data_IF_933094330755
#
_entry.id   IF_933094330755
#
_cell.length_a   1.000
_cell.length_b   1.000
_cell.length_c   1.000
_cell.angle_alpha   90.00
_cell.angle_beta   90.00
_cell.angle_gamma   90.00
#
_symmetry.space_group_name_H-M   'P 1'
#
loop_
_entity.id
_entity.type
_entity.pdbx_description
1 polymer ?
#
# COMPACT_ATOMS: atom_id res chain seq x y z
N UNK A 1 2.52 23.71 -8.93
CA UNK A 1 1.60 22.58 -8.50
C UNK A 1 2.62 21.48 -9.61
N UNK A 2 2.89 20.29 -9.48
CA UNK A 2 3.43 19.24 -10.12
C UNK A 2 1.87 18.37 -10.09
N UNK A 3 0.89 18.41 -11.82
CA UNK A 3 0.25 17.16 -11.58
C UNK A 3 0.46 16.45 -11.24
N UNK A 4 0.13 15.58 -10.31
CA UNK A 4 0.00 13.88 -9.82
C UNK A 4 -0.36 13.43 -10.97
N UNK A 5 0.58 12.18 -11.63
CA UNK A 5 0.03 11.35 -12.92
C UNK A 5 -1.11 10.86 -12.31
N UNK A 6 -2.03 10.29 -13.14
CA UNK A 6 -3.11 9.57 -13.08
C UNK A 6 -2.84 8.33 -12.47
N UNK A 7 -3.52 8.09 -10.80
CA UNK A 7 -3.20 6.52 -10.62
C UNK A 7 -3.58 5.48 -11.24
N UNK A 8 -2.49 4.78 -11.70
CA UNK A 8 -2.53 3.28 -12.51
C UNK A 8 -3.61 2.63 -11.63
N UNK A 9 -4.46 2.03 -12.18
CA UNK A 9 -5.31 0.96 -11.30
C UNK A 9 -4.52 -0.02 -11.08
N UNK A 10 -4.21 -0.75 -10.46
CA UNK A 10 -4.13 -2.58 -10.11
C UNK A 10 -5.77 -2.66 -9.60
N UNK A 11 -5.74 -3.30 -10.90
CA UNK A 11 -6.57 -4.35 -10.62
C UNK A 11 -6.78 -6.04 -9.85
N UNK A 12 -5.81 -5.80 -9.48
CA UNK A 12 -5.60 -7.06 -8.36
C UNK A 12 -6.17 -6.74 -6.73
N UNK A 13 -7.04 -7.98 -6.42
CA UNK A 13 -7.15 -8.48 -5.20
C UNK A 13 -6.26 -9.26 -4.17
N UNK A 14 -5.97 -8.56 -3.21
CA UNK A 14 -4.86 -9.37 -2.28
C UNK A 14 -5.72 -10.03 -1.47
N UNK A 15 -5.51 -11.54 -1.86
CA UNK A 15 -6.39 -12.91 -1.26
C UNK A 15 -5.88 -13.27 -0.02
N UNK A 16 -4.49 -13.64 -0.47
CA UNK A 16 -3.26 -13.99 0.66
C UNK A 16 -2.17 -13.98 0.57
N UNK A 17 -1.66 -13.87 1.75
CA UNK A 17 0.03 -13.90 1.83
C UNK A 17 0.43 -14.46 2.62
N UNK A 18 1.93 -15.23 1.69
CA UNK A 18 2.94 -16.30 2.31
C UNK A 18 4.07 -15.75 2.85
N UNK A 19 4.41 -15.42 3.93
CA UNK A 19 5.51 -14.61 4.00
C UNK A 19 6.53 -16.29 4.91
N UNK A 20 7.46 -16.59 4.24
CA UNK A 20 8.35 -17.80 4.63
C UNK A 20 9.64 -17.23 5.48
N UNK A 21 10.78 -17.57 5.69
CA UNK A 21 11.88 -17.38 6.34
C UNK A 21 12.80 -17.28 4.99
N UNK A 22 12.79 -17.72 4.01
CA UNK A 22 12.88 -17.95 2.55
C UNK A 22 12.81 -17.27 1.40
N UNK A 23 11.54 -17.48 1.86
CA UNK A 23 10.79 -16.33 0.23
C UNK A 23 9.19 -15.92 0.75
N UNK A 24 9.23 -15.03 0.16
CA UNK A 24 7.84 -14.42 0.53
C UNK A 24 6.66 -13.87 -0.72
N UNK A 25 5.42 -14.44 -0.97
CA UNK A 25 4.79 -14.38 -2.27
C UNK A 25 3.24 -13.77 -1.30
N UNK A 26 2.88 -13.50 -2.37
CA UNK A 26 1.39 -12.63 -2.39
C UNK A 26 0.66 -13.23 -3.60
N UNK A 27 -0.59 -13.67 -2.50
CA UNK A 27 -1.46 -14.32 -3.36
C UNK A 27 -2.94 -13.33 -3.77
N UNK A 28 -2.77 -12.99 -5.18
CA UNK A 28 -3.63 -12.30 -6.16
C UNK A 28 -4.86 -12.64 -6.55
N UNK A 29 -6.23 -12.10 -7.06
CA UNK A 29 -6.91 -12.29 -7.70
C UNK A 29 -6.90 -11.15 -8.70
N UNK A 30 -7.01 -11.13 -9.88
CA UNK A 30 -7.30 -10.47 -10.80
C UNK A 30 -8.97 -10.39 -10.93
N UNK A 31 -9.30 -9.03 -11.00
CA UNK A 31 -10.55 -8.80 -10.77
C UNK A 31 -11.46 -8.77 -12.10
N UNK A 32 -10.44 -8.69 -13.48
CA UNK A 32 -10.56 -8.69 -15.10
C UNK A 32 -11.24 -9.94 -15.25
N UNK A 33 -10.34 -10.71 -15.20
CA UNK A 33 -10.14 -11.89 -15.49
C UNK A 33 -10.78 -13.04 -14.67
N UNK A 34 -11.05 -12.52 -13.14
CA UNK A 34 -11.14 -13.74 -12.17
C UNK A 34 -9.63 -14.96 -11.61
N UNK A 35 -8.82 -14.64 -12.84
CA UNK A 35 -7.79 -15.59 -12.48
C UNK A 35 -6.83 -15.10 -11.22
N UNK A 36 -6.22 -15.96 -10.26
CA UNK A 36 -5.81 -16.46 -9.71
C UNK A 36 -4.14 -16.46 -9.67
N UNK A 37 -3.19 -15.36 -9.34
CA UNK A 37 -1.91 -15.04 -9.65
C UNK A 37 -1.16 -15.17 -8.38
N UNK A 38 0.47 -15.70 -8.40
CA UNK A 38 1.07 -15.64 -7.16
C UNK A 38 2.03 -15.16 -7.86
N UNK A 39 2.51 -13.86 -6.90
CA UNK A 39 3.64 -12.88 -7.55
C UNK A 39 4.81 -12.93 -5.94
N UNK A 40 5.85 -13.72 -6.93
CA UNK A 40 6.97 -13.75 -5.50
C UNK A 40 7.63 -12.05 -5.38
N UNK A 41 8.64 -12.04 -4.41
CA UNK A 41 9.44 -10.20 -4.31
C UNK A 41 10.34 -10.58 -5.29
N UNK A 42 10.31 -9.18 -6.10
CA UNK A 42 10.76 -8.85 -7.16
C UNK A 42 10.15 -9.68 -8.53
N UNK A 43 9.07 -10.39 -8.68
CA UNK A 43 8.32 -10.91 -9.68
C UNK A 43 7.51 -9.86 -9.92
N UNK A 44 7.52 -9.50 -11.18
CA UNK A 44 6.53 -8.64 -12.18
C UNK A 44 4.89 -9.11 -13.08
N UNK A 45 4.36 -8.07 -12.83
CA UNK A 45 2.84 -8.69 -13.59
C UNK A 45 2.63 -6.61 -14.20
N UNK A 46 2.30 -7.58 -15.45
CA UNK A 46 1.77 -5.72 -16.19
C UNK A 46 3.08 -4.47 -15.94
N UNK A 47 4.53 -5.27 -15.51
CA UNK A 47 4.84 -3.99 -14.65
C UNK A 47 4.97 -3.12 -13.62
N UNK A 48 4.13 -4.15 -12.76
CA UNK A 48 4.28 -4.02 -10.97
C UNK A 48 5.12 -5.11 -10.65
N UNK A 49 6.15 -4.58 -9.99
CA UNK A 49 6.68 -5.03 -9.62
C UNK A 49 6.66 -5.45 -7.89
N UNK A 50 6.69 -7.05 -7.17
CA UNK A 50 6.19 -6.91 -5.99
C UNK A 50 7.61 -6.47 -5.13
N UNK A 51 7.32 -5.74 -4.82
CA UNK A 51 8.37 -4.59 -3.59
C UNK A 51 8.98 -5.23 -2.26
N UNK A 52 7.74 -5.45 -1.77
CA UNK A 52 7.20 -5.75 -0.21
C UNK A 52 6.12 -6.56 0.19
N UNK A 53 6.03 -7.73 0.75
CA UNK A 53 5.40 -8.51 1.41
C UNK A 53 5.22 -8.83 2.49
N UNK A 54 4.35 -8.37 3.59
CA UNK A 54 4.08 -8.43 4.84
C UNK A 54 2.67 -9.16 5.09
N UNK A 55 2.38 -9.68 6.36
CA UNK A 55 1.48 -10.23 6.60
C UNK A 55 -0.27 -10.15 6.40
N UNK A 56 -0.37 -8.51 5.77
CA UNK A 56 -1.50 -8.43 5.41
C UNK A 56 -1.78 -7.25 4.71
N UNK A 57 -0.76 -7.01 3.84
CA UNK A 57 -0.28 -6.13 2.90
C UNK A 57 0.75 -6.71 2.11
N UNK A 58 0.55 -5.99 1.12
CA UNK A 58 2.28 -5.99 -0.04
C UNK A 58 2.06 -4.72 -0.12
N UNK A 59 3.21 -4.35 -1.01
CA UNK A 59 3.85 -3.39 -1.60
C UNK A 59 4.26 -3.51 -3.35
N UNK A 60 3.60 -3.03 -4.21
CA UNK A 60 3.65 -2.82 -5.68
C UNK A 60 4.12 -1.39 -6.06
N UNK A 61 5.52 -1.78 -6.81
CA UNK A 61 6.28 -0.61 -7.12
C UNK A 61 5.91 -0.70 -8.74
N UNK A 62 6.06 0.82 -9.61
CA UNK A 62 6.19 0.61 -11.09
C UNK A 62 6.91 2.13 -11.64
N UNK A 63 8.27 1.97 -11.64
CA UNK A 63 8.38 3.21 -11.55
C UNK A 63 8.58 3.62 -10.39
N UNK A 64 8.25 4.95 -10.24
CA UNK A 64 7.86 6.33 -9.10
C UNK A 64 6.47 5.63 -8.95
N UNK A 65 5.53 5.10 -9.34
CA UNK A 65 4.31 4.56 -8.85
C UNK A 65 5.12 3.62 -7.84
N UNK A 66 3.79 3.71 -6.35
CA UNK A 66 3.87 2.65 -5.34
C UNK A 66 2.18 2.40 -4.69
N UNK A 67 1.83 1.34 -4.81
CA UNK A 67 0.53 0.89 -4.68
C UNK A 67 0.83 0.07 -3.62
N UNK A 68 0.20 0.20 -2.14
CA UNK A 68 -0.09 -0.92 -1.23
C UNK A 68 -1.28 -1.51 -1.17
N UNK A 69 -1.37 -2.84 -1.52
CA UNK A 69 -2.62 -3.76 -1.52
C UNK A 69 -2.92 -4.35 0.27
N UNK A 70 -4.09 -4.35 0.46
CA UNK A 70 -4.27 -4.92 1.68
C UNK A 70 -5.47 -5.78 1.49
N UNK A 71 -6.09 -6.51 2.67
CA UNK A 71 -6.69 -7.37 2.54
C UNK A 71 -8.25 -6.39 2.54
N UNK A 72 -9.08 -6.63 1.80
CA UNK A 72 -10.16 -6.44 1.60
C UNK A 72 -11.02 -6.49 2.79
N UNK A 73 -11.12 -5.04 4.18
CA UNK A 73 -12.05 -4.91 4.76
C UNK A 73 -13.40 -5.00 4.36
N UNK A 74 -14.21 -6.18 5.12
CA UNK A 74 -15.23 -6.46 4.77
C UNK A 74 -16.19 -5.22 4.93
N UNK A 75 -16.20 -4.41 3.72
CA UNK A 75 -17.30 -3.53 3.70
C UNK A 75 -16.85 -2.43 3.49
N UNK A 76 -16.67 -2.02 1.82
CA UNK A 76 -16.07 -0.65 1.73
C UNK A 76 -14.79 -0.82 0.74
N UNK A 77 -14.75 -1.09 -0.65
CA UNK A 77 -13.79 -0.49 -1.70
C UNK A 77 -13.51 0.95 -1.74
N UNK A 78 -12.54 1.24 -1.68
CA UNK A 78 -11.96 2.63 -2.87
C UNK A 78 -10.47 2.54 -1.98
N UNK A 79 -9.83 2.63 -3.15
CA UNK A 79 -8.46 2.59 -3.27
C UNK A 79 -7.42 3.08 -2.31
N UNK A 80 -6.37 2.52 -1.63
CA UNK A 80 -5.41 2.38 -1.18
C UNK A 80 -4.75 3.99 -1.69
N UNK A 81 -4.70 5.06 -0.94
CA UNK A 81 -4.06 6.00 -1.25
C UNK A 81 -2.58 5.67 -1.03
N UNK A 82 -1.53 6.21 -1.78
CA UNK A 82 -0.05 6.40 -1.19
C UNK A 82 0.25 6.66 0.04
N UNK A 83 0.88 5.99 0.31
CA UNK A 83 1.83 6.00 1.76
C UNK A 83 2.99 6.81 1.67
N UNK A 84 3.06 7.68 2.59
CA UNK A 84 4.07 7.71 3.44
C UNK A 84 4.58 9.30 4.64
N UNK A 85 5.19 8.75 5.17
CA UNK A 85 4.92 9.74 6.61
C UNK A 85 6.11 10.85 6.24
N UNK A 86 6.14 12.12 6.84
CA UNK A 86 7.32 12.98 6.72
C UNK A 86 7.18 12.85 8.22
N UNK A 87 7.71 12.65 9.26
CA UNK A 87 7.64 13.25 10.35
C UNK A 87 8.43 14.21 10.96
N UNK A 88 8.38 15.41 11.10
CA UNK A 88 9.26 16.17 12.50
C UNK A 88 8.57 16.68 13.47
N UNK A 89 8.50 17.01 14.68
CA UNK A 89 8.03 17.50 15.60
C UNK A 89 8.29 19.20 15.67
N UNK A 90 7.53 19.76 15.80
CA UNK A 90 7.70 21.12 16.69
C UNK A 90 7.15 20.96 18.23
N UNK A 91 7.97 21.10 19.11
CA UNK A 91 7.37 21.45 20.22
C UNK A 91 6.49 21.64 21.00
N UNK A 92 6.55 20.80 22.07
CA UNK A 92 6.52 21.30 23.76
C UNK A 92 6.19 22.41 23.81
N UNK A 93 5.27 23.25 23.89
CA UNK A 93 5.06 24.79 24.57
C UNK A 93 4.08 24.88 25.62
N UNK A 94 3.79 24.45 26.90
CA UNK A 94 2.87 24.79 27.63
C UNK A 94 3.02 25.94 27.94
N UNK A 95 1.59 26.95 27.57
CA UNK A 95 1.47 28.29 28.29
C UNK A 95 0.40 28.40 28.89
N UNK A 96 -0.17 27.31 30.16
CA UNK A 96 -1.20 27.60 31.09
C UNK A 96 -0.89 29.21 31.32
N UNK A 97 -1.82 30.39 30.91
CA UNK A 97 -1.67 31.15 32.02
C UNK A 97 -3.15 31.66 32.07
N UNK A 98 -3.27 31.94 33.45
CA UNK A 98 -4.92 32.52 33.91
C UNK A 98 -4.76 33.92 33.57
N UNK A 99 -5.18 34.79 33.34
CA UNK A 99 -5.60 36.19 33.48
C UNK A 99 -7.28 36.36 33.48
N UNK A 100 -7.32 37.08 34.94
CA UNK A 100 -8.31 37.09 35.41
C UNK A 100 -8.88 38.77 34.55
N UNK A 101 -9.72 39.05 33.96
CA UNK A 101 -10.52 40.64 34.22
C UNK A 101 -11.35 40.53 35.34
#
# INVERSE_FOLDING_TARGET
>A
MQPSPPPVELRLVLVGTVVGSDQSVGIFVDETSKATLRLKLDDDYQGWRLGSVNRREVTMVRGEQIETLTFPKAGGATSATGTALAESAVKRGSSHTAQYD
#
